data_IF_971486338784
#
_entry.id   IF_971486338784
#
_cell.length_a   1.000
_cell.length_b   1.000
_cell.length_c   1.000
_cell.angle_alpha   90.00
_cell.angle_beta   90.00
_cell.angle_gamma   90.00
#
_symmetry.space_group_name_H-M   'P 1'
#
loop_
_entity.id
_entity.type
_entity.pdbx_description
1 polymer ?
#
# COMPACT_ATOMS: atom_id res chain seq x y z
N UNK A 1 6.10 -8.54 -10.94
CA UNK A 1 6.80 -7.92 -9.60
C UNK A 1 7.15 -9.00 -8.67
N UNK A 2 8.33 -9.00 -7.76
CA UNK A 2 8.50 -10.00 -6.53
C UNK A 2 7.97 -9.65 -5.17
N UNK A 3 7.45 -10.37 -5.42
CA UNK A 3 6.29 -10.42 -3.39
C UNK A 3 7.05 -11.03 -2.87
N UNK A 4 7.20 -10.81 -2.01
CA UNK A 4 7.81 -11.74 -0.28
C UNK A 4 6.15 -11.50 0.71
N UNK A 5 5.86 -12.89 0.98
CA UNK A 5 5.32 -13.05 2.15
C UNK A 5 6.47 -12.62 3.57
N UNK A 6 5.56 -11.56 4.02
CA UNK A 6 5.75 -11.30 5.25
C UNK A 6 4.52 -11.55 6.43
N UNK A 7 4.64 -12.89 7.00
CA UNK A 7 2.87 -13.26 7.75
C UNK A 7 2.44 -13.70 6.74
N UNK A 8 0.90 -12.86 7.03
CA UNK A 8 -0.23 -13.05 5.71
C UNK A 8 -0.14 -11.37 4.89
N UNK A 9 1.11 -10.85 4.71
CA UNK A 9 1.10 -9.92 3.96
C UNK A 9 2.08 -10.25 3.10
N UNK A 10 1.63 -10.05 1.78
CA UNK A 10 3.07 -9.93 0.34
C UNK A 10 3.26 -8.91 0.26
N UNK A 11 4.50 -8.44 0.31
CA UNK A 11 5.26 -7.28 0.39
C UNK A 11 5.79 -7.26 -1.17
N UNK A 12 5.69 -6.05 -2.00
CA UNK A 12 6.44 -6.19 -3.36
C UNK A 12 7.33 -5.53 -2.68
N UNK A 13 8.75 -6.48 -3.34
CA UNK A 13 10.11 -6.06 -3.50
C UNK A 13 11.08 -5.07 -4.52
N UNK A 14 10.31 -3.73 -4.25
CA UNK A 14 10.24 -3.21 -5.52
C UNK A 14 11.70 -2.12 -5.07
N UNK A 15 11.53 -1.36 -6.26
CA UNK A 15 12.76 0.25 -5.63
C UNK A 15 11.65 0.99 -5.79
N UNK A 16 12.05 2.58 -5.28
CA UNK A 16 10.82 3.89 -5.29
C UNK A 16 10.88 3.99 -7.24
N UNK A 17 11.94 4.23 -7.77
CA UNK A 17 11.67 4.26 -9.14
C UNK A 17 10.63 3.13 -10.05
N UNK A 18 11.14 2.28 -10.05
CA UNK A 18 10.29 0.71 -10.58
C UNK A 18 9.16 1.03 -10.04
N UNK A 19 8.92 1.39 -8.38
CA UNK A 19 7.39 2.10 -8.35
C UNK A 19 6.36 2.87 -8.85
N UNK A 20 7.12 4.20 -8.85
CA UNK A 20 7.11 5.47 -10.12
C UNK A 20 6.65 5.32 -11.35
N UNK A 21 7.34 3.91 -11.67
CA UNK A 21 7.07 3.92 -13.22
C UNK A 21 5.79 3.06 -13.86
N UNK A 22 5.33 2.02 -12.72
CA UNK A 22 4.44 0.95 -12.67
C UNK A 22 3.16 2.01 -12.34
N UNK A 23 3.13 3.27 -11.51
CA UNK A 23 2.45 3.87 -11.48
C UNK A 23 1.79 5.08 -12.47
N UNK A 24 2.11 4.87 -13.77
CA UNK A 24 1.66 4.89 -14.73
C UNK A 24 0.36 4.63 -15.70
N UNK A 25 0.56 3.58 -15.29
CA UNK A 25 -0.83 2.19 -15.48
C UNK A 25 -2.03 2.65 -14.60
N UNK A 26 -1.75 3.79 -12.82
CA UNK A 26 -2.56 3.97 -11.93
C UNK A 26 -2.39 3.12 -11.09
N UNK A 27 -3.11 2.60 -10.07
CA UNK A 27 -3.29 1.48 -9.13
C UNK A 27 -3.09 2.26 -7.32
N UNK A 28 -3.32 1.50 -6.54
CA UNK A 28 -3.44 1.28 -5.31
C UNK A 28 -2.24 1.03 -4.58
N UNK A 29 -1.56 2.44 -3.60
CA UNK A 29 -0.74 1.90 -2.88
C UNK A 29 -0.62 1.92 -1.43
N UNK A 30 -0.17 0.74 -0.95
CA UNK A 30 -0.48 0.92 0.47
C UNK A 30 0.94 0.49 1.15
N UNK A 31 1.43 1.40 2.40
CA UNK A 31 2.59 1.38 3.17
C UNK A 31 2.77 0.42 4.03
N UNK A 32 2.61 -0.84 4.20
CA UNK A 32 3.29 -1.61 5.45
C UNK A 32 3.90 -1.52 6.43
N UNK A 33 3.64 -1.25 7.47
CA UNK A 33 4.88 -1.18 8.68
C UNK A 33 4.18 -2.11 9.72
N UNK A 34 5.19 -2.18 10.78
CA UNK A 34 5.02 -3.35 12.01
C UNK A 34 3.62 -3.20 11.93
N UNK A 35 3.35 -1.89 12.57
CA UNK A 35 1.46 -1.34 13.12
C UNK A 35 0.37 -2.25 12.35
N UNK A 36 0.89 -2.38 11.11
CA UNK A 36 -0.12 -2.89 9.87
C UNK A 36 0.14 -4.00 10.31
N UNK A 37 0.64 -4.52 10.19
CA UNK A 37 0.90 -6.44 9.75
C UNK A 37 0.39 -6.42 11.36
N UNK A 38 0.29 -6.25 12.63
CA UNK A 38 0.26 -6.14 13.60
C UNK A 38 -1.45 -6.35 13.82
N UNK A 39 -2.00 -5.32 12.92
CA UNK A 39 -3.61 -5.22 12.95
C UNK A 39 -4.28 -6.06 12.20
N UNK A 40 -3.19 -6.74 10.52
CA UNK A 40 -3.98 -7.47 9.78
C UNK A 40 -3.58 -8.54 10.38
N UNK A 41 -3.45 -9.23 11.65
CA UNK A 41 -3.52 -10.37 12.25
C UNK A 41 -4.42 -10.44 12.88
N UNK A 42 -5.53 -9.54 13.03
CA UNK A 42 -6.63 -9.36 14.25
C UNK A 42 -7.92 -8.46 13.21
N UNK A 43 -7.74 -7.90 12.18
CA UNK A 43 -8.75 -7.23 11.55
C UNK A 43 -9.02 -7.95 10.37
N UNK A 44 -9.98 -8.64 10.29
CA UNK A 44 -10.17 -9.01 9.12
C UNK A 44 -10.80 -8.68 8.03
N UNK A 45 -11.73 -7.31 7.90
CA UNK A 45 -11.96 -6.70 7.49
C UNK A 45 -10.58 -5.49 6.81
N UNK A 46 -9.58 -5.31 7.71
CA UNK A 46 -8.49 -4.07 7.08
C UNK A 46 -7.77 -5.72 6.27
N UNK A 47 -7.38 -6.70 6.73
CA UNK A 47 -6.75 -7.81 6.04
C UNK A 47 -7.70 -8.05 4.37
N UNK A 48 -8.82 -7.94 4.68
CA UNK A 48 -9.99 -8.16 3.18
C UNK A 48 -9.30 -7.02 2.83
N UNK A 49 -9.24 -5.73 2.91
CA UNK A 49 -9.06 -4.43 1.97
C UNK A 49 -7.53 -4.29 1.70
N UNK A 50 -6.64 -4.79 2.10
CA UNK A 50 -5.36 -4.84 1.92
C UNK A 50 -5.02 -5.79 1.03
N UNK A 51 -5.53 -7.21 0.42
CA UNK A 51 -5.05 -7.98 -0.45
C UNK A 51 -5.56 -7.35 -2.11
N UNK A 52 -6.91 -5.69 -2.17
CA UNK A 52 -7.04 -5.58 -3.30
C UNK A 52 -6.09 -4.20 -3.30
N UNK A 53 -4.81 -4.14 -2.37
CA UNK A 53 -3.76 -2.84 -3.31
C UNK A 53 -3.10 -3.67 -4.32
N UNK A 54 -3.26 -2.86 -4.98
CA UNK A 54 -2.23 -2.83 -6.44
C UNK A 54 -0.80 -3.28 -5.76
N UNK A 55 0.17 -2.37 -5.25
CA UNK A 55 0.99 -1.93 -4.39
C UNK A 55 1.19 -2.10 -2.93
N UNK A 56 1.96 -3.05 -2.46
CA UNK A 56 2.24 -2.93 -1.07
C UNK A 56 3.75 -2.90 -0.60
N UNK A 57 4.32 -1.64 -0.36
CA UNK A 57 5.66 -1.40 -0.35
C UNK A 57 5.69 -1.28 1.09
N UNK A 58 7.13 -1.65 1.37
CA UNK A 58 7.68 -1.64 2.99
C UNK A 58 7.60 -0.41 3.30
N UNK A 59 7.10 0.08 4.34
CA UNK A 59 7.37 1.62 5.10
C UNK A 59 7.95 1.11 6.66
N UNK A 60 9.24 0.56 6.62
CA UNK A 60 9.81 -0.18 7.74
C UNK A 60 11.37 -0.46 7.47
N UNK A 61 12.22 -0.06 8.36
CA UNK A 61 13.19 -0.93 8.45
C UNK A 61 13.25 -2.11 8.94
N UNK A 62 12.31 -1.80 10.15
CA UNK A 62 12.48 -3.51 10.99
C UNK A 62 11.76 -4.38 10.06
N UNK A 63 11.01 -4.00 9.31
CA UNK A 63 10.61 -4.94 8.11
C UNK A 63 11.26 -5.49 6.82
N UNK A 64 12.46 -4.86 6.95
CA UNK A 64 13.37 -5.07 5.87
C UNK A 64 14.53 -6.22 6.88
N UNK A 65 14.57 -5.40 8.04
CA UNK A 65 15.81 -6.24 8.92
C UNK A 65 15.03 -7.69 9.09
N UNK A 66 13.60 -8.06 9.42
CA UNK A 66 13.46 -9.22 9.40
C UNK A 66 12.75 -10.04 8.47
N UNK A 67 13.31 -9.27 6.96
CA UNK A 67 12.96 -9.80 5.83
C UNK A 67 14.33 -10.59 5.24
N UNK A 68 15.67 -9.82 5.60
CA UNK A 68 16.68 -10.68 5.86
C UNK A 68 16.84 -12.01 6.86
N UNK A 69 16.34 -11.64 7.13
CA UNK A 69 16.06 -12.84 8.95
C UNK A 69 15.75 -14.19 8.57
N UNK A 70 14.72 -13.63 7.19
CA UNK A 70 13.66 -14.68 6.64
C UNK A 70 13.97 -14.96 5.41
N UNK A 71 15.52 -14.71 5.14
CA UNK A 71 16.15 -14.89 3.88
C UNK A 71 15.16 -14.47 2.54
N UNK A 72 15.03 -13.48 2.89
CA UNK A 72 13.71 -12.92 1.96
C UNK A 72 14.13 -11.28 2.12
N UNK A 73 15.06 -10.83 1.49
CA UNK A 73 14.93 -9.12 1.60
C UNK A 73 14.28 -8.40 0.59
N UNK A 74 14.17 -7.70 1.02
CA UNK A 74 13.27 -6.44 0.56
C UNK A 74 14.25 -5.34 0.36
N UNK A 75 14.12 -4.88 -1.32
CA UNK A 75 14.70 -4.34 -1.96
C UNK A 75 14.95 -2.41 -1.40
N UNK A 76 14.17 -2.09 -0.91
CA UNK A 76 14.46 -0.64 -0.48
C UNK A 76 12.76 -0.16 0.19
N UNK A 77 13.11 0.57 1.37
CA UNK A 77 11.88 1.18 1.93
C UNK A 77 11.62 2.45 1.95
N UNK A 78 10.24 1.92 1.07
CA UNK A 78 9.19 3.16 0.93
C UNK A 78 8.45 3.23 1.62
N UNK A 79 8.37 4.96 2.32
CA UNK A 79 7.49 4.94 3.11
C UNK A 79 6.38 6.17 2.45
N UNK A 80 5.12 6.72 2.38
CA UNK A 80 3.99 7.61 2.52
C UNK A 80 4.71 9.03 2.19
N UNK A 81 5.92 9.12 3.57
CA UNK A 81 6.55 10.22 3.59
C UNK A 81 7.41 10.57 2.47
N UNK A 82 8.34 9.59 1.92
CA UNK A 82 9.56 9.27 0.98
C UNK A 82 8.70 9.37 -0.12
N UNK A 83 7.58 8.49 -0.15
CA UNK A 83 6.25 8.42 -1.56
C UNK A 83 6.52 9.30 -2.45
N UNK A 84 5.37 10.26 -1.68
CA UNK A 84 4.70 11.72 -2.04
C UNK A 84 5.25 12.35 -2.84
N UNK A 85 6.71 12.92 -2.12
CA UNK A 85 7.57 13.70 -2.73
C UNK A 85 8.04 13.01 -3.77
N UNK A 86 8.95 11.96 -3.55
CA UNK A 86 9.12 11.19 -4.79
C UNK A 86 8.15 11.11 -6.06
N UNK A 87 7.00 11.21 -5.82
CA UNK A 87 5.68 11.04 -7.21
C UNK A 87 5.47 12.19 -7.92
N UNK A 88 5.88 13.52 -7.11
CA UNK A 88 5.33 14.90 -7.51
C UNK A 88 6.19 15.04 -8.24
N UNK A 89 7.68 15.01 -7.62
CA UNK A 89 8.81 15.51 -8.54
C UNK A 89 8.76 14.52 -9.84
N UNK A 90 9.10 13.08 -9.76
CA UNK A 90 8.48 12.37 -10.56
C UNK A 90 8.15 13.24 -12.09
N UNK A 91 6.62 12.96 -11.82
CA UNK A 91 5.50 13.66 -12.68
C UNK A 91 5.69 15.14 -12.42
N UNK A 92 6.64 16.31 -12.28
CA UNK A 92 6.04 17.54 -11.96
C UNK A 92 5.88 17.97 -13.18
N UNK A 93 6.22 17.25 -15.02
CA UNK A 93 5.83 17.63 -15.89
C UNK A 93 4.93 17.42 -16.85
N UNK A 94 4.30 16.32 -16.00
CA UNK A 94 3.10 15.27 -16.70
C UNK A 94 1.47 16.56 -16.16
N UNK A 95 0.93 16.90 -17.11
CA UNK A 95 -0.20 17.70 -17.12
C UNK A 95 -1.35 17.11 -16.56
N UNK A 96 -1.32 15.81 -17.20
CA UNK A 96 -2.36 14.65 -16.89
C UNK A 96 -2.38 14.67 -14.69
N UNK A 97 -1.22 14.73 -14.50
CA UNK A 97 -1.33 14.21 -13.08
C UNK A 97 -1.39 15.85 -12.24
N UNK A 98 -2.85 15.47 -11.40
CA UNK A 98 -3.84 16.59 -10.64
C UNK A 98 -3.92 15.85 -9.34
N UNK A 99 -3.35 16.30 -8.28
CA UNK A 99 -3.62 15.48 -6.76
C UNK A 99 -4.81 16.37 -6.35
N UNK A 100 -5.35 15.64 -5.31
CA UNK A 100 -6.40 15.80 -4.30
C UNK A 100 -5.53 15.51 -3.22
N UNK A 101 -5.40 16.26 -2.21
CA UNK A 101 -5.34 16.04 -0.98
C UNK A 101 -5.95 16.31 -0.01
N UNK A 102 -6.59 14.32 0.69
CA UNK A 102 -7.80 14.64 1.45
C UNK A 102 -6.54 13.95 3.09
N UNK A 103 -7.52 14.82 4.12
CA UNK A 103 -6.70 14.77 5.40
C UNK A 103 -6.04 15.86 6.33
N UNK A 104 -5.78 15.59 7.23
CA UNK A 104 -5.26 16.62 8.21
C UNK A 104 -6.04 17.72 8.43
N UNK A 105 -5.70 18.95 9.37
CA UNK A 105 -6.52 19.74 9.72
C UNK A 105 -7.08 20.50 8.22
N UNK A 106 -7.90 21.83 8.43
CA UNK A 106 -8.07 22.68 7.49
C UNK A 106 -6.80 23.40 6.82
N UNK A 107 -6.29 24.02 8.11
CA UNK A 107 -5.27 24.74 7.77
C UNK A 107 -3.80 24.15 7.33
N UNK A 108 -3.62 22.89 7.80
CA UNK A 108 -2.85 22.33 7.40
C UNK A 108 -2.87 21.52 6.08
N UNK A 109 -4.16 21.15 5.83
CA UNK A 109 -3.92 20.46 3.99
C UNK A 109 -3.78 21.63 3.23
N UNK A 110 -4.41 22.46 3.52
CA UNK A 110 -4.00 23.83 2.79
C UNK A 110 -2.75 24.27 2.24
N UNK A 111 -1.94 24.23 3.50
CA UNK A 111 -0.35 25.05 3.41
C UNK A 111 0.25 23.49 2.62
N UNK A 112 0.31 22.59 3.08
CA UNK A 112 0.65 21.54 2.21
C UNK A 112 0.54 21.62 0.82
N UNK A 113 -0.80 22.08 0.03
CA UNK A 113 -0.86 22.23 -0.89
C UNK A 113 -0.60 23.18 -1.62
N UNK A 114 -0.17 24.58 -0.84
CA UNK A 114 0.48 25.45 -1.17
C UNK A 114 2.40 25.20 -1.01
N UNK A 115 2.68 24.59 -0.19
CA UNK A 115 4.13 23.98 -0.25
C UNK A 115 4.41 23.21 -1.34
N UNK A 116 3.44 22.41 -1.62
CA UNK A 116 3.86 21.22 -2.77
C UNK A 116 4.09 22.01 -4.23
N UNK A 117 2.41 22.80 -4.06
CA UNK A 117 2.43 23.31 -5.75
C UNK A 117 3.67 24.55 -5.95
N UNK A 118 4.22 25.38 -5.01
CA UNK A 118 5.37 25.90 -4.85
C UNK A 118 6.93 25.52 -5.61
N UNK A 119 7.24 23.88 -4.68
CA UNK A 119 7.95 23.07 -4.55
C UNK A 119 7.92 22.72 -6.45
N UNK A 120 7.22 22.37 -6.77
CA UNK A 120 7.33 21.64 -8.53
C UNK A 120 6.86 23.13 -9.48
N UNK A 121 6.40 24.32 -8.80
CA UNK A 121 6.05 25.40 -10.03
C UNK A 121 5.23 25.45 -10.81
N UNK A 122 3.89 24.50 -10.37
CA UNK A 122 2.91 24.25 -10.73
C UNK A 122 1.50 24.02 -9.82
N UNK A 123 0.53 24.38 -10.35
CA UNK A 123 -1.01 23.70 -9.14
C UNK A 123 -1.03 22.22 -9.68
N UNK A 124 0.25 21.52 -9.31
CA UNK A 124 -0.11 19.93 -9.43
C UNK A 124 -1.42 19.32 -8.30
N UNK A 125 -1.20 19.83 -6.92
CA UNK A 125 -2.08 19.71 -6.09
C UNK A 125 -3.38 20.43 -6.01
N UNK A 126 -4.53 20.29 -7.38
CA UNK A 126 -5.64 21.02 -7.71
C UNK A 126 -6.49 21.38 -6.61
N UNK A 127 -6.97 20.08 -5.55
CA UNK A 127 -7.76 20.41 -4.16
C UNK A 127 -6.76 19.66 -3.20
N UNK A 128 -7.85 20.54 -1.82
CA UNK A 128 -7.34 19.89 -1.06
C UNK A 128 -8.40 20.00 -0.04
N UNK A 129 -9.08 18.87 0.95
CA UNK A 129 -10.16 18.96 1.99
C UNK A 129 -9.68 18.21 3.17
N UNK A 130 -10.22 18.54 4.48
CA UNK A 130 -9.96 18.41 5.77
C UNK A 130 -11.57 18.08 6.25
N UNK A 131 -11.32 16.32 5.67
CA UNK A 131 -12.78 15.79 6.93
C UNK A 131 -12.96 15.90 8.46
N UNK A 132 -14.09 15.83 8.91
CA UNK A 132 -14.72 15.92 9.98
C UNK A 132 -13.47 14.59 10.71
N UNK A 133 -13.41 14.51 12.20
CA UNK A 133 -13.21 13.60 12.82
C UNK A 133 -14.08 12.71 12.74
N UNK A 134 -13.73 11.50 12.73
CA UNK A 134 -14.33 9.96 12.53
C UNK A 134 -15.57 10.32 11.02
N UNK A 135 -15.21 10.65 9.57
CA UNK A 135 -16.13 10.92 9.02
C UNK A 135 -16.30 9.30 8.01
N UNK A 136 -15.03 8.48 8.75
CA UNK A 136 -15.37 7.26 7.97
C UNK A 136 -16.69 7.00 8.06
N UNK A 137 -17.51 7.30 9.04
CA UNK A 137 -18.61 6.62 9.60
C UNK A 137 -19.90 7.47 9.63
N UNK A 138 -19.55 8.34 8.67
CA UNK A 138 -20.72 9.37 8.08
C UNK A 138 -20.84 9.48 6.43
N UNK A 139 -21.77 8.13 5.75
CA UNK A 139 -22.18 8.33 4.95
C UNK A 139 -22.24 9.43 4.13
N UNK A 140 -23.22 10.26 4.76
CA UNK A 140 -23.27 11.15 3.95
C UNK A 140 -22.15 12.38 3.49
N UNK A 141 -20.98 12.61 4.82
CA UNK A 141 -20.06 13.25 4.23
C UNK A 141 -18.86 12.47 3.45
N UNK A 142 -19.13 11.47 3.31
CA UNK A 142 -18.09 10.68 2.67
C UNK A 142 -18.55 10.84 1.17
N UNK A 143 -19.95 10.56 0.79
CA UNK A 143 -20.45 10.70 -0.21
C UNK A 143 -20.25 12.34 -0.88
N UNK A 144 -20.23 12.95 -0.02
CA UNK A 144 -19.74 14.66 -0.31
C UNK A 144 -18.18 14.39 -0.61
N UNK A 145 -17.61 14.68 0.08
CA UNK A 145 -15.98 14.19 -0.25
C UNK A 145 -16.11 13.80 -1.68
N UNK A 146 -16.85 12.08 -2.24
CA UNK A 146 -16.53 11.91 -3.47
C UNK A 146 -17.11 13.09 -4.58
N UNK A 147 -17.83 13.80 -4.32
CA UNK A 147 -18.01 14.26 -4.89
C UNK A 147 -17.27 15.10 -5.46
N UNK A 148 -16.67 16.00 -4.24
CA UNK A 148 -15.48 16.92 -4.14
C UNK A 148 -14.36 16.90 -5.27
N UNK A 149 -14.26 15.44 -4.93
CA UNK A 149 -12.79 14.83 -5.65
C UNK A 149 -13.26 14.45 -7.00
N UNK A 150 -14.47 14.20 -7.48
CA UNK A 150 -14.95 14.25 -8.86
C UNK A 150 -14.94 15.71 -9.68
N UNK A 151 -15.43 16.47 -8.65
CA UNK A 151 -15.24 17.82 -9.25
C UNK A 151 -14.15 18.68 -9.47
N UNK A 152 -13.13 18.29 -8.82
CA UNK A 152 -11.35 18.55 -9.22
C UNK A 152 -11.12 18.34 -10.22
N UNK A 153 -11.51 17.13 -10.84
CA UNK A 153 -10.58 16.34 -12.30
C UNK A 153 -9.55 15.71 -11.60
N UNK A 154 -9.50 15.89 -10.35
CA UNK A 154 -7.70 14.81 -10.11
C UNK A 154 -7.40 13.69 -10.77
N UNK A 155 -6.60 13.65 -10.55
CA UNK A 155 -5.94 11.78 -11.28
C UNK A 155 -5.12 10.92 -10.13
N UNK A 156 -5.14 11.79 -9.13
CA UNK A 156 -4.84 11.27 -8.02
C UNK A 156 -5.24 11.65 -6.78
N UNK A 157 -5.37 10.79 -6.11
CA UNK A 157 -5.57 10.87 -4.56
C UNK A 157 -4.56 10.60 -3.65
N UNK A 158 -4.54 11.16 -2.63
CA UNK A 158 -3.35 10.98 -1.71
C UNK A 158 -4.19 11.88 -0.39
N UNK A 159 -4.43 10.17 0.92
CA UNK A 159 -5.15 10.62 1.57
C UNK A 159 -4.24 9.92 2.98
N UNK A 160 -4.77 11.03 3.50
CA UNK A 160 -3.37 11.37 5.06
C UNK A 160 -4.07 11.33 6.38
N UNK A 161 -5.58 10.41 6.56
CA UNK A 161 -6.59 9.94 7.68
C UNK A 161 -5.94 9.26 8.41
N UNK A 162 -4.38 8.16 8.12
CA UNK A 162 -4.50 7.52 9.18
C UNK A 162 -5.03 6.18 9.10
N UNK A 163 -4.11 4.64 8.96
CA UNK A 163 -4.64 3.46 9.13
C UNK A 163 -5.50 2.83 10.52
N UNK A 164 -6.59 2.22 10.15
CA UNK A 164 -6.68 1.56 8.95
C UNK A 164 -7.28 1.81 8.44
N UNK A 165 -8.22 3.00 8.15
CA UNK A 165 -9.34 4.46 7.82
C UNK A 165 -9.05 4.33 6.64
N UNK A 166 -7.29 5.19 6.35
CA UNK A 166 -7.61 5.54 4.79
C UNK A 166 -7.51 4.86 3.53
N UNK A 167 -7.13 3.44 4.44
CA UNK A 167 -7.20 2.02 3.24
C UNK A 167 -8.26 1.30 2.78
N UNK A 168 -9.30 1.51 4.14
CA UNK A 168 -11.00 1.17 4.24
C UNK A 168 -11.71 2.39 3.61
N UNK A 169 -11.31 3.16 3.76
CA UNK A 169 -12.54 4.52 2.47
C UNK A 169 -11.98 4.43 1.10
N UNK A 170 -10.39 4.20 0.76
CA UNK A 170 -10.27 3.83 -0.30
C UNK A 170 -10.90 2.36 -1.15
N UNK A 171 -10.55 1.59 -0.34
CA UNK A 171 -11.79 -0.14 -0.89
C UNK A 171 -13.07 0.36 -1.29
N UNK A 172 -13.82 0.78 -0.28
CA UNK A 172 -15.32 1.16 -0.59
C UNK A 172 -15.53 2.52 -1.38
N UNK A 173 -14.33 3.62 -1.37
CA UNK A 173 -15.06 4.37 -2.84
C UNK A 173 -14.59 4.43 -3.76
N UNK A 174 -13.11 3.81 -4.23
CA UNK A 174 -12.69 3.71 -5.57
C UNK A 174 -13.29 4.03 -6.58
N UNK A 175 -14.22 2.93 -6.80
CA UNK A 175 -14.95 2.51 -7.81
C UNK A 175 -15.88 4.14 -7.99
N UNK A 176 -16.61 4.76 -7.09
CA UNK A 176 -16.75 6.20 -7.54
C UNK A 176 -16.16 7.11 -7.89
N UNK A 177 -14.67 6.98 -7.45
CA UNK A 177 -13.71 8.03 -8.52
C UNK A 177 -13.74 8.30 -9.55
N UNK A 178 -14.50 8.54 -10.27
CA UNK A 178 -14.43 8.84 -11.87
C UNK A 178 -13.17 9.10 -12.70
N UNK A 179 -12.61 9.62 -12.03
CA UNK A 179 -11.12 10.18 -12.63
C UNK A 179 -9.40 9.98 -11.90
N UNK A 180 -10.04 9.23 -10.67
CA UNK A 180 -8.61 8.83 -9.87
C UNK A 180 -8.32 7.56 -10.43
N UNK A 181 -6.89 7.23 -10.89
CA UNK A 181 -6.45 6.13 -11.66
C UNK A 181 -4.83 5.74 -10.75
N UNK A 182 -4.56 6.94 -9.61
CA UNK A 182 -3.23 6.35 -8.47
C UNK A 182 -4.38 7.01 -6.91
N UNK A 183 -3.84 5.94 -6.00
CA UNK A 183 -4.17 6.14 -5.13
C UNK A 183 -3.50 5.84 -3.50
N UNK A 184 -2.90 6.74 -2.78
CA UNK A 184 -1.92 6.68 -2.07
C UNK A 184 -2.48 7.31 -0.72
N UNK A 185 -2.02 6.03 -0.14
CA UNK A 185 -2.40 5.99 1.47
C UNK A 185 -1.00 6.22 2.01
N UNK A 186 -0.96 7.65 2.47
CA UNK A 186 0.40 8.39 2.66
C UNK A 186 0.38 9.12 4.18
N UNK A 187 -0.77 8.70 4.95
CA UNK A 187 -0.78 9.05 6.31
C UNK A 187 -0.58 10.34 7.32
N UNK A 188 0.61 10.20 7.78
CA UNK A 188 0.84 11.99 8.16
C UNK A 188 1.72 12.73 7.17
N UNK A 189 1.99 12.04 6.04
CA UNK A 189 2.86 13.06 5.01
C UNK A 189 2.12 14.12 4.85
N UNK A 190 1.13 14.66 4.78
CA UNK A 190 0.26 15.92 4.97
C UNK A 190 0.82 17.03 5.63
N UNK A 191 0.57 16.42 7.14
CA UNK A 191 1.82 17.06 8.18
C UNK A 191 3.29 17.33 7.51
N UNK A 192 3.65 16.62 7.57
CA UNK A 192 5.03 16.86 6.91
C UNK A 192 5.56 18.02 5.84
N UNK A 193 4.71 17.89 4.61
CA UNK A 193 4.70 18.53 3.59
C UNK A 193 3.98 20.08 4.20
N UNK A 194 3.12 20.19 5.28
CA UNK A 194 2.65 21.65 5.42
C UNK A 194 4.08 22.25 6.33
N UNK A 195 4.55 21.25 7.02
CA UNK A 195 5.72 22.08 8.03
C UNK A 195 5.26 21.90 9.38
N UNK A 196 4.37 21.37 9.87
CA UNK A 196 3.63 21.53 10.91
C UNK A 196 4.42 20.03 11.86
N UNK A 197 4.78 19.43 11.21
CA UNK A 197 5.51 18.47 12.12
C UNK A 197 6.81 18.41 11.32
N UNK A 198 7.96 17.96 12.21
CA UNK A 198 9.13 18.02 11.48
C UNK A 198 9.85 16.61 11.56
N UNK A 199 10.38 15.77 10.27
CA UNK A 199 10.89 14.54 10.33
C UNK A 199 12.28 14.11 11.31
N UNK A 200 12.03 13.24 11.19
CA UNK A 200 13.15 12.56 11.90
C UNK A 200 14.47 12.96 11.16
N UNK A 201 15.59 13.21 11.73
CA UNK A 201 16.68 13.23 11.06
C UNK A 201 17.23 12.33 10.31
N UNK A 202 17.83 12.03 8.81
CA UNK A 202 18.02 11.12 7.96
C UNK A 202 18.73 10.12 8.14
N UNK A 203 19.78 9.92 9.16
CA UNK A 203 20.16 9.52 10.07
C UNK A 203 19.66 8.51 10.68
N UNK A 204 18.72 9.12 11.46
CA UNK A 204 17.43 7.97 12.52
C UNK A 204 16.56 7.22 11.89
N UNK A 205 15.85 7.45 10.27
CA UNK A 205 15.27 6.75 9.46
C UNK A 205 15.74 5.73 9.02
N UNK A 206 17.14 6.15 8.19
CA UNK A 206 18.37 5.01 7.86
C UNK A 206 18.63 3.76 8.50
N UNK A 207 19.27 3.87 9.56
CA UNK A 207 18.75 3.31 10.69
C UNK A 207 17.99 2.57 11.51
N UNK A 208 16.70 2.83 10.80
CA UNK A 208 15.39 2.37 11.29
C UNK A 208 15.11 3.01 12.73
N UNK A 209 15.10 3.93 13.58
CA UNK A 209 14.80 4.58 14.29
C UNK A 209 14.17 5.61 14.41
N UNK A 210 13.58 5.96 13.51
CA UNK A 210 12.47 6.74 12.55
C UNK A 210 11.06 6.90 14.07
N UNK A 211 11.00 5.27 14.31
CA UNK A 211 9.49 5.21 15.35
C UNK A 211 10.25 5.52 17.10
N UNK A 212 11.71 5.56 17.10
CA UNK A 212 12.23 6.28 18.39
C UNK A 212 11.95 7.86 18.52
N UNK A 213 12.29 7.91 18.07
CA UNK A 213 11.85 9.43 17.27
C UNK A 213 10.31 10.21 17.28
N UNK A 214 9.53 9.31 17.06
CA UNK A 214 8.33 9.82 17.12
C UNK A 214 7.56 9.49 18.57
N UNK A 215 8.34 8.42 18.82
CA UNK A 215 7.64 8.06 20.53
C UNK A 215 8.10 9.41 21.86
N UNK A 216 9.70 9.96 21.56
CA UNK A 216 9.78 11.10 21.92
C UNK A 216 9.10 12.14 22.02
N UNK A 217 8.66 12.35 21.06
CA UNK A 217 7.89 13.57 20.61
C UNK A 217 6.47 13.33 21.11
N UNK A 218 6.06 12.00 20.68
CA UNK A 218 4.35 12.01 21.39
C UNK A 218 4.36 10.66 21.92
N UNK A 219 4.88 10.40 23.41
CA UNK A 219 5.17 9.46 23.95
C UNK A 219 3.65 8.73 24.25
N UNK A 220 2.84 9.90 24.89
CA UNK A 220 1.51 9.42 25.26
C UNK A 220 0.91 8.82 24.11
N UNK A 221 0.75 9.18 23.04
CA UNK A 221 -0.06 8.51 21.49
C UNK A 221 0.50 6.99 21.31
N UNK A 222 1.74 6.77 21.39
CA UNK A 222 2.72 6.12 20.44
C UNK A 222 3.40 4.83 21.51
N UNK A 223 3.73 5.19 22.57
CA UNK A 223 4.30 4.19 23.80
C UNK A 223 3.47 2.49 23.60
N UNK A 224 1.95 2.67 23.90
CA UNK A 224 0.95 1.57 23.81
C UNK A 224 1.30 0.75 22.40
N UNK A 225 1.05 1.55 21.61
CA UNK A 225 1.28 1.24 20.11
C UNK A 225 2.56 0.42 19.65
N UNK A 226 3.91 1.08 20.15
CA UNK A 226 5.07 -0.09 20.33
C UNK A 226 5.11 -0.97 20.85
N UNK A 227 4.99 -1.03 22.23
CA UNK A 227 5.35 -2.09 23.46
C UNK A 227 4.52 -3.29 23.00
N UNK A 228 3.16 -3.12 23.09
CA UNK A 228 2.00 -3.86 22.79
C UNK A 228 2.45 -4.57 21.34
N UNK A 229 2.91 -3.75 20.46
CA UNK A 229 2.95 -4.30 19.05
C UNK A 229 4.38 -5.45 19.09
N UNK A 230 5.30 -4.99 19.35
CA UNK A 230 6.53 -5.14 19.48
C UNK A 230 6.84 -6.92 19.62
N UNK A 231 6.48 -7.17 21.04
CA UNK A 231 6.80 -8.26 21.52
C UNK A 231 5.52 -9.67 20.85
N UNK A 232 4.61 -9.32 20.36
CA UNK A 232 4.12 -10.38 19.71
C UNK A 232 4.55 -10.53 18.04
N UNK A 233 4.55 -9.30 17.54
CA UNK A 233 5.37 -8.94 16.69
C UNK A 233 6.43 -10.02 16.35
N UNK A 234 7.56 -9.65 17.43
CA UNK A 234 8.86 -11.14 17.36
C UNK A 234 8.64 -11.95 17.11
N UNK A 235 7.44 -12.52 18.59
CA UNK A 235 7.09 -14.21 18.50
C UNK A 235 6.52 -14.64 17.34
N UNK A 236 5.75 -14.12 16.31
CA UNK A 236 5.46 -14.06 15.46
C UNK A 236 6.33 -14.76 14.20
N UNK A 237 7.32 -13.84 14.02
CA UNK A 237 8.40 -13.93 13.28
C UNK A 237 9.34 -15.06 13.66
N UNK A 238 9.60 -15.77 14.77
CA UNK A 238 10.09 -16.72 15.46
C UNK A 238 8.96 -17.35 14.57
N UNK A 239 8.18 -17.72 14.66
CA UNK A 239 6.84 -18.78 14.44
C UNK A 239 7.10 -19.19 12.70
N UNK A 240 7.07 -17.59 12.07
CA UNK A 240 7.80 -17.81 10.51
C UNK A 240 8.61 -18.56 10.37
N UNK A 241 9.71 -18.23 10.91
CA UNK A 241 10.83 -18.68 11.09
C UNK A 241 10.63 -20.33 10.81
N UNK A 242 10.51 -20.59 12.02
CA UNK A 242 10.31 -21.88 12.13
C UNK A 242 9.22 -22.85 11.58
N UNK A 243 8.12 -22.13 10.43
CA UNK A 243 7.39 -22.55 9.66
C UNK A 243 6.19 -23.04 10.63
N UNK A 244 6.19 -22.45 11.70
CA UNK A 244 5.15 -22.54 12.45
C UNK A 244 3.83 -21.47 12.67
N UNK A 245 4.18 -20.46 11.86
CA UNK A 245 3.24 -19.50 12.38
C UNK A 245 1.73 -19.67 10.85
N UNK A 246 1.06 -19.54 11.11
CA UNK A 246 -0.81 -20.05 10.73
C UNK A 246 -1.22 -18.94 10.18
N UNK A 247 -1.63 -18.47 9.12
CA UNK A 247 -2.46 -17.13 8.67
C UNK A 247 -3.68 -17.33 9.65
N UNK A 248 -4.22 -16.63 10.04
CA UNK A 248 -5.35 -16.22 10.94
C UNK A 248 -6.58 -16.58 10.35
N UNK A 249 -6.44 -16.06 9.03
CA UNK A 249 -7.38 -16.24 7.87
C UNK A 249 -7.69 -17.22 7.24
N UNK A 250 -7.33 -17.92 7.19
CA UNK A 250 -7.16 -19.04 5.77
C UNK A 250 -8.15 -20.16 5.95
N UNK A 251 -8.11 -20.46 7.09
CA UNK A 251 -9.73 -21.66 7.29
C UNK A 251 -11.04 -21.17 6.90
N UNK A 252 -10.70 -19.71 6.91
CA UNK A 252 -12.33 -18.95 6.20
C UNK A 252 -11.80 -18.60 4.33
N UNK A 253 -10.47 -18.67 4.08
CA UNK A 253 -10.32 -18.25 2.69
C UNK A 253 -10.77 -20.02 1.89
N UNK A 254 -10.55 -20.60 2.41
CA UNK A 254 -10.44 -22.31 2.04
C UNK A 254 -12.16 -22.83 2.19
N UNK A 255 -13.18 -22.43 3.70
CA UNK A 255 -14.78 -22.26 2.82
C UNK A 255 -15.34 -21.17 1.93
N UNK A 256 -14.46 -20.02 1.83
CA UNK A 256 -15.11 -19.60 0.30
C UNK A 256 -14.83 -20.13 -0.61
N UNK A 257 -13.49 -20.64 -0.77
CA UNK A 257 -13.34 -21.32 -2.52
C UNK A 257 -13.67 -22.78 -2.50
N UNK A 258 -14.51 -23.48 -1.90
CA UNK A 258 -15.09 -24.64 -1.46
C UNK A 258 -16.58 -23.69 -1.93
N UNK A 259 -17.22 -22.88 -1.32
CA UNK A 259 -18.80 -22.22 -1.57
C UNK A 259 -18.27 -22.18 -2.90
N UNK A 260 -17.94 -21.41 -3.18
CA UNK A 260 -17.68 -20.66 -5.11
C UNK A 260 -17.29 -21.79 -6.38
N UNK A 261 -16.73 -22.89 -5.36
CA UNK A 261 -16.30 -23.82 -6.51
C UNK A 261 -15.49 -23.66 -7.20
N UNK A 262 -14.81 -22.75 -7.19
CA UNK A 262 -12.88 -22.78 -7.74
C UNK A 262 -12.40 -23.79 -7.38
N UNK A 263 -12.74 -24.92 -8.02
CA UNK A 263 -11.39 -26.10 -7.87
C UNK A 263 -10.63 -25.97 -8.90
N UNK A 264 -9.44 -25.46 -8.08
CA UNK A 264 -7.94 -25.94 -9.03
C UNK A 264 -7.45 -27.06 -8.95
N UNK A 265 -7.75 -27.36 -10.32
CA UNK A 265 -7.83 -28.87 -10.89
C UNK A 265 -5.93 -29.09 -10.58
N UNK A 266 -5.31 -29.20 -9.86
CA UNK A 266 -3.88 -30.11 -9.68
C UNK A 266 -3.86 -31.10 -10.73
N UNK A 267 -3.79 -30.76 -11.94
CA UNK A 267 -2.84 -32.06 -12.54
C UNK A 267 -1.74 -32.75 -12.20
N UNK A 268 -2.02 -33.55 -12.02
CA UNK A 268 -1.45 -34.54 -11.60
C UNK A 268 -0.65 -35.59 -13.15
N UNK A 269 1.18 -35.02 -12.88
CA UNK A 269 1.48 -35.36 -13.91
C UNK A 269 2.03 -36.91 -13.50
N UNK A 270 1.09 -37.60 -13.65
CA UNK A 270 1.74 -39.00 -13.14
C UNK A 270 1.24 -39.88 -14.64
N UNK A 271 2.38 -40.61 -15.30
CA UNK A 271 1.88 -41.59 -16.13
C UNK A 271 1.10 -41.25 -17.87
N UNK A 272 1.89 -41.15 -18.54
CA UNK A 272 1.70 -41.70 -20.12
C UNK A 272 2.55 -42.33 -20.77
N UNK A 273 2.74 -43.83 -20.40
CA UNK A 273 3.58 -45.21 -21.44
C UNK A 273 3.21 -44.50 -22.91
N UNK A 274 4.04 -44.61 -23.70
CA UNK A 274 4.13 -45.26 -24.92
C UNK A 274 2.80 -45.93 -25.24
N UNK A 275 2.61 -46.17 -26.98
CA UNK A 275 2.24 -46.86 -27.92
C UNK A 275 2.46 -45.99 -29.54
N UNK A 276 3.03 -46.43 -30.31
CA UNK A 276 3.98 -46.39 -31.20
C UNK A 276 2.59 -46.24 -32.24
N UNK A 277 2.22 -45.60 -33.13
CA UNK A 277 1.91 -46.28 -34.65
C UNK A 277 2.45 -44.73 -35.62
N UNK A 278 2.87 -45.35 -36.66
CA UNK A 278 3.05 -45.15 -38.08
C UNK A 278 1.71 -44.82 -38.82
N UNK A 279 1.87 -43.49 -39.60
CA UNK A 279 1.44 -43.11 -41.00
C UNK A 279 1.32 -42.13 -41.87
N UNK A 280 2.65 -41.58 -41.81
CA UNK A 280 2.57 -41.40 -43.63
C UNK A 280 1.86 -40.38 -44.61
N UNK A 281 2.62 -39.09 -44.85
CA UNK A 281 2.76 -38.40 -46.29
C UNK A 281 2.29 -37.18 -46.52
N UNK A 282 2.82 -36.51 -46.50
CA UNK A 282 3.32 -35.73 -48.02
C UNK A 282 2.23 -34.78 -48.02
N UNK A 283 2.68 -33.38 -49.06
CA UNK A 283 2.20 -32.85 -50.29
C UNK A 283 1.80 -31.49 -49.16
N UNK A 284 2.09 -30.17 -50.09
CA UNK A 284 3.03 -29.64 -51.39
C UNK A 284 2.93 -27.96 -50.48
N UNK A 285 3.89 -27.38 -50.86
CA UNK A 285 4.87 -26.69 -51.70
C UNK A 285 3.91 -25.02 -52.27
N UNK A 286 4.55 -24.03 -51.89
CA UNK A 286 4.18 -23.13 -52.87
C UNK A 286 3.10 -22.22 -52.67
N UNK A 287 3.30 -20.64 -52.59
CA UNK A 287 3.83 -19.65 -53.51
C UNK A 287 4.02 -18.40 -52.54
N UNK A 288 5.30 -18.20 -52.99
CA UNK A 288 5.22 -16.57 -53.05
C UNK A 288 5.69 -15.67 -51.98
#
# INVERSE_FOLDING_TARGET
>A
MRQINLLNVAIHSITMLELLESLRSGGVVFTPNVDHVMKLQRDRKFYSVYQEADYRVCDSKILMYVSNLLGTPIKEKISGSDLFPAFYHYYQYDQNIKIFLLGSETQVVKQAQKNVNAKVGRNIVVAAHSPSFGFEKNEQECQKIVELINRSQATVLAIGVGAPKQEIWIAKYRQQLKHIKVFLAIGATIDFEAGNIQRSPKWMSEIGLEWLYRLVNEPKRLWRRYILSAVPFLWLILQQRLQLYRNPWSAIELKNSEKFGINDQKKDSSSINLATNHKSVSIIKNIR
#
